data_IF_205286460637
#
_entry.id   IF_205286460637
#
_cell.length_a   1.000
_cell.length_b   1.000
_cell.length_c   1.000
_cell.angle_alpha   90.00
_cell.angle_beta   90.00
_cell.angle_gamma   90.00
#
_symmetry.space_group_name_H-M   'P 1'
#
loop_
_entity.id
_entity.type
_entity.pdbx_description
1 polymer ?
#
# COMPACT_ATOMS: atom_id res chain seq x y z
N UNK A 1 24.16 4.44 9.50
CA UNK A 1 22.52 3.84 10.42
C UNK A 1 22.14 4.89 10.62
N UNK A 2 20.77 4.30 10.88
CA UNK A 2 19.52 5.48 11.95
C UNK A 2 19.07 4.64 13.07
N UNK A 3 18.98 4.71 14.10
CA UNK A 3 18.46 4.04 15.55
C UNK A 3 17.56 4.76 15.91
N UNK A 4 16.65 4.17 16.38
CA UNK A 4 15.13 4.63 17.10
C UNK A 4 14.52 4.39 17.90
N UNK A 5 14.36 4.48 19.17
CA UNK A 5 13.72 3.44 20.55
C UNK A 5 12.18 3.80 20.45
N UNK A 6 11.79 4.52 19.53
CA UNK A 6 10.27 5.21 19.82
C UNK A 6 9.75 3.89 19.74
N UNK A 7 8.64 3.55 20.45
CA UNK A 7 7.05 2.70 20.34
C UNK A 7 6.76 2.37 18.92
N UNK A 8 7.10 3.56 18.20
CA UNK A 8 6.48 3.61 17.26
C UNK A 8 7.07 4.87 15.97
N UNK A 9 7.38 4.33 14.91
CA UNK A 9 8.45 5.00 14.27
C UNK A 9 7.74 5.41 12.59
N UNK A 10 7.86 6.54 12.62
CA UNK A 10 7.25 7.60 10.97
C UNK A 10 8.07 8.39 10.37
N UNK A 11 7.72 8.32 9.21
CA UNK A 11 8.86 9.21 7.91
C UNK A 11 8.60 10.41 8.68
N UNK A 12 9.88 11.02 9.65
CA UNK A 12 10.07 12.01 10.20
C UNK A 12 10.94 13.04 9.40
N UNK A 13 11.38 14.12 9.55
CA UNK A 13 12.26 14.49 9.57
C UNK A 13 13.78 14.08 9.23
N UNK A 14 14.09 13.79 10.49
CA UNK A 14 15.13 13.03 10.63
C UNK A 14 15.79 11.64 9.72
N UNK A 15 14.23 11.06 9.70
CA UNK A 15 14.80 9.54 8.81
C UNK A 15 14.50 10.51 7.23
N UNK A 16 14.15 11.17 6.92
CA UNK A 16 14.32 12.03 5.37
C UNK A 16 15.46 12.50 5.57
N UNK A 17 16.11 12.95 6.13
CA UNK A 17 17.37 13.59 6.26
C UNK A 17 18.25 12.84 6.04
N UNK A 18 18.09 11.10 6.88
CA UNK A 18 19.22 10.22 7.01
C UNK A 18 19.12 9.81 5.59
N UNK A 19 18.08 9.25 4.94
CA UNK A 19 17.62 8.92 3.66
C UNK A 19 18.39 9.90 2.75
N UNK A 20 18.43 10.69 2.78
CA UNK A 20 19.17 11.90 1.85
C UNK A 20 20.31 12.27 1.87
N UNK A 21 20.89 11.72 3.04
CA UNK A 21 22.33 11.91 3.41
C UNK A 21 22.79 10.42 2.87
N UNK A 22 22.64 9.16 3.39
CA UNK A 22 22.76 7.86 3.26
C UNK A 22 23.16 7.95 1.28
N UNK A 23 21.96 8.56 0.41
CA UNK A 23 21.59 8.63 -0.71
C UNK A 23 23.13 9.62 -1.63
N UNK A 24 23.40 10.51 -0.67
CA UNK A 24 24.13 11.63 -1.30
C UNK A 24 25.78 10.99 -1.46
N UNK A 25 26.36 10.13 -0.42
CA UNK A 25 26.99 9.23 0.06
C UNK A 25 27.58 8.35 -0.89
N UNK A 26 26.51 7.70 -1.75
CA UNK A 26 26.26 6.38 -2.46
C UNK A 26 26.41 5.54 -1.39
N UNK A 27 25.40 5.24 -0.53
CA UNK A 27 25.00 4.14 0.63
C UNK A 27 23.59 4.02 0.47
N UNK A 28 23.49 2.67 1.31
CA UNK A 28 22.18 2.59 1.66
C UNK A 28 21.82 3.01 3.13
N UNK A 29 20.85 2.63 3.78
CA UNK A 29 19.98 3.03 5.20
C UNK A 29 19.46 2.00 6.02
N UNK A 30 20.54 1.83 7.12
CA UNK A 30 20.17 1.11 7.95
C UNK A 30 19.05 1.49 8.66
N UNK A 31 17.37 1.37 9.23
CA UNK A 31 16.86 1.71 10.06
C UNK A 31 17.10 0.45 11.57
N UNK A 32 17.72 0.89 12.02
CA UNK A 32 17.77 0.32 13.90
C UNK A 32 17.20 0.71 15.13
N UNK A 33 16.14 -0.74 15.37
CA UNK A 33 15.03 -0.53 16.26
C UNK A 33 15.19 -1.29 17.21
N UNK A 34 14.75 -1.36 18.25
CA UNK A 34 14.02 -2.53 19.13
C UNK A 34 13.05 -3.34 18.51
N UNK A 35 13.31 -4.61 18.99
CA UNK A 35 12.40 -5.81 18.85
C UNK A 35 10.68 -5.39 19.19
N UNK A 36 10.51 -4.27 20.16
CA UNK A 36 9.20 -4.00 20.18
C UNK A 36 8.52 -2.47 19.68
N UNK A 37 9.45 -2.21 18.78
CA UNK A 37 9.16 -0.83 18.25
C UNK A 37 8.31 -1.42 16.47
N UNK A 38 7.20 -0.65 16.10
CA UNK A 38 6.65 -0.71 15.39
C UNK A 38 6.91 0.71 13.90
N UNK A 39 6.72 0.29 13.05
CA UNK A 39 7.19 1.27 11.92
C UNK A 39 5.38 1.79 11.70
N UNK A 40 5.18 3.42 11.08
CA UNK A 40 3.86 3.78 10.36
C UNK A 40 4.03 2.94 9.42
N UNK A 41 2.85 2.52 8.66
CA UNK A 41 2.83 1.88 7.47
C UNK A 41 2.70 2.52 6.21
N UNK A 42 2.93 3.70 6.65
CA UNK A 42 3.74 5.08 5.71
C UNK A 42 4.87 4.25 5.44
N UNK A 43 5.92 4.63 6.33
CA UNK A 43 7.61 4.23 6.45
C UNK A 43 7.62 3.45 6.28
N UNK A 44 6.73 2.21 6.62
CA UNK A 44 7.48 0.67 5.98
C UNK A 44 7.13 0.51 4.41
N UNK A 45 6.28 1.11 3.69
CA UNK A 45 5.90 1.34 2.28
C UNK A 45 6.94 1.72 2.02
N UNK A 46 7.85 3.69 2.38
CA UNK A 46 8.53 4.22 1.44
C UNK A 46 9.74 3.48 2.32
N UNK A 47 10.63 2.80 3.21
CA UNK A 47 11.43 2.17 3.35
C UNK A 47 11.85 0.64 1.90
N UNK A 48 10.67 0.21 1.68
CA UNK A 48 10.71 -0.92 0.31
C UNK A 48 10.91 -0.18 -0.60
N UNK A 49 10.43 1.02 -0.98
CA UNK A 49 10.56 2.02 -2.10
C UNK A 49 11.64 2.18 -2.12
N UNK A 50 12.54 2.60 -1.20
CA UNK A 50 13.85 3.52 -1.33
C UNK A 50 15.04 2.57 -0.57
N UNK A 51 14.63 1.16 -0.59
CA UNK A 51 15.66 0.05 -0.27
C UNK A 51 15.99 0.46 0.93
N UNK A 52 15.53 1.12 2.11
CA UNK A 52 16.04 1.07 3.64
C UNK A 52 15.76 -0.26 4.32
N UNK A 53 16.99 -0.38 4.88
CA UNK A 53 16.96 -1.67 5.55
C UNK A 53 16.30 -1.84 6.88
N UNK A 54 14.87 -2.16 7.99
CA UNK A 54 14.66 -2.11 8.44
C UNK A 54 15.39 -3.27 9.50
N UNK A 55 16.07 -2.78 10.37
CA UNK A 55 16.87 -4.24 11.24
C UNK A 55 16.12 -3.51 12.87
N UNK A 56 15.67 -5.17 13.14
CA UNK A 56 15.31 -4.73 14.89
C UNK A 56 16.12 -5.72 15.85
N UNK A 57 16.53 -5.30 16.63
CA UNK A 57 17.22 -5.44 18.20
C UNK A 57 16.55 -6.77 18.66
N UNK A 58 16.98 -7.31 18.92
CA UNK A 58 16.10 -8.66 20.30
C UNK A 58 16.45 -8.31 21.49
N UNK A 59 17.68 -7.21 21.76
CA UNK A 59 17.82 -6.79 23.28
C UNK A 59 18.90 -8.11 23.71
N UNK A 60 19.10 -9.30 23.02
CA UNK A 60 19.99 -10.92 23.37
C UNK A 60 20.98 -10.46 22.43
N UNK A 61 21.68 -9.42 21.73
CA UNK A 61 22.91 -9.09 20.96
C UNK A 61 22.49 -9.89 19.18
N UNK A 62 21.30 -10.04 18.77
CA UNK A 62 20.90 -10.53 17.71
C UNK A 62 19.60 -9.93 16.35
N UNK A 63 20.24 -9.66 15.45
CA UNK A 63 19.94 -8.63 14.45
C UNK A 63 18.58 -9.34 13.32
N UNK A 64 17.89 -9.19 13.21
CA UNK A 64 16.99 -9.42 12.73
C UNK A 64 15.86 -8.33 11.78
N UNK A 65 16.35 -8.93 9.94
CA UNK A 65 15.23 -8.26 9.50
C UNK A 65 13.35 -8.06 10.12
N UNK A 66 13.25 -6.93 10.39
CA UNK A 66 11.90 -6.36 10.65
C UNK A 66 10.80 -7.41 10.32
N UNK A 67 10.55 -6.81 9.12
CA UNK A 67 9.41 -7.30 8.31
C UNK A 67 9.22 -8.57 8.22
N UNK A 68 10.69 -9.29 7.94
CA UNK A 68 10.44 -10.93 7.57
C UNK A 68 10.80 -12.02 9.33
N UNK A 69 11.50 -11.44 9.87
CA UNK A 69 12.81 -12.09 10.86
C UNK A 69 13.46 -12.68 10.79
N UNK A 70 14.23 -12.75 9.71
CA UNK A 70 15.78 -13.15 8.66
C UNK A 70 17.11 -12.50 9.49
N UNK A 71 17.45 -13.58 9.86
CA UNK A 71 18.59 -12.97 11.05
C UNK A 71 19.41 -12.15 9.78
N UNK A 72 20.10 -11.48 10.47
CA UNK A 72 20.93 -10.13 10.25
C UNK A 72 22.28 -10.47 10.95
N UNK A 73 23.45 -10.33 9.76
CA UNK A 73 24.83 -9.89 10.07
C UNK A 73 25.35 -8.54 9.58
N UNK A 74 25.93 -7.92 10.95
CA UNK A 74 26.71 -6.93 10.68
C UNK A 74 28.06 -6.98 10.14
N UNK A 75 28.85 -6.58 9.14
CA UNK A 75 30.17 -6.60 8.62
C UNK A 75 30.64 -5.76 8.15
N UNK A 76 31.45 -4.77 8.17
CA UNK A 76 32.01 -3.75 7.77
C UNK A 76 31.80 -2.70 7.28
N UNK A 77 30.03 -2.36 8.09
CA UNK A 77 29.30 -1.07 8.05
C UNK A 77 28.14 -1.71 6.93
N UNK A 78 28.26 -2.98 6.58
CA UNK A 78 27.38 -3.61 5.53
C UNK A 78 26.37 -4.77 6.26
N UNK A 79 24.79 -4.74 6.38
CA UNK A 79 24.10 -5.71 6.73
C UNK A 79 23.45 -6.74 5.59
N UNK A 80 23.66 -8.11 6.24
CA UNK A 80 23.45 -9.10 5.16
C UNK A 80 22.18 -10.18 6.40
N UNK A 81 21.13 -10.04 5.45
CA UNK A 81 20.14 -11.16 6.20
C UNK A 81 20.67 -12.39 5.18
N UNK A 82 20.35 -13.33 6.32
CA UNK A 82 19.77 -14.97 6.26
C UNK A 82 18.91 -15.02 5.46
N UNK A 83 18.91 -16.35 4.51
CA UNK A 83 17.30 -16.70 3.87
C UNK A 83 16.65 -17.02 4.74
N UNK A 84 16.80 -18.41 6.11
CA UNK A 84 15.86 -18.29 6.69
C UNK A 84 15.39 -17.55 7.79
N UNK A 85 13.96 -17.38 7.97
CA UNK A 85 13.11 -16.97 8.98
C UNK A 85 12.84 -17.21 10.31
N UNK A 86 13.32 -16.60 11.14
CA UNK A 86 13.05 -16.59 12.61
C UNK A 86 12.05 -16.89 13.28
N UNK A 87 11.68 -18.22 13.52
CA UNK A 87 10.60 -18.89 14.29
C UNK A 87 9.72 -17.81 15.55
N UNK A 88 10.70 -17.23 16.16
CA UNK A 88 10.09 -16.46 16.93
C UNK A 88 9.55 -14.72 16.59
N UNK A 89 9.90 -14.70 14.96
CA UNK A 89 9.10 -13.73 14.55
C UNK A 89 8.07 -14.07 13.52
N UNK A 90 7.87 -15.29 12.76
CA UNK A 90 6.63 -15.96 12.70
C UNK A 90 5.68 -15.71 13.53
N UNK A 91 4.25 -15.52 13.10
CA UNK A 91 3.17 -15.50 13.75
C UNK A 91 2.13 -15.67 12.97
N UNK A 92 0.95 -16.82 12.63
CA UNK A 92 0.05 -16.94 11.93
C UNK A 92 -1.58 -16.11 12.60
N UNK A 93 -1.50 -15.03 11.53
CA UNK A 93 -3.00 -14.21 12.13
C UNK A 93 -3.71 -15.03 11.89
N UNK A 94 -4.98 -15.11 12.46
CA UNK A 94 -6.30 -15.14 12.53
C UNK A 94 -7.62 -14.22 12.30
N UNK A 95 -8.32 -14.41 11.26
CA UNK A 95 -9.40 -13.89 10.61
C UNK A 95 -10.51 -12.82 11.85
N UNK A 96 -9.97 -13.58 13.05
CA UNK A 96 -10.64 -13.13 14.34
C UNK A 96 -10.02 -12.07 14.92
N UNK A 97 -8.67 -11.79 14.60
CA UNK A 97 -7.52 -11.19 15.02
C UNK A 97 -8.31 -9.66 14.70
N UNK A 98 -7.76 -8.67 15.48
CA UNK A 98 -7.43 -7.15 15.01
C UNK A 98 -6.67 -7.15 13.23
N UNK A 99 -7.40 -6.49 12.60
CA UNK A 99 -7.34 -6.53 11.23
C UNK A 99 -7.77 -5.17 10.53
N UNK A 100 -7.95 -5.43 9.57
CA UNK A 100 -8.27 -4.50 7.88
C UNK A 100 -8.18 -4.27 6.91
N UNK A 101 -8.10 -3.81 6.21
CA UNK A 101 -7.82 -3.37 4.94
C UNK A 101 -6.39 -2.11 4.23
N UNK A 102 -5.43 -3.15 3.64
CA UNK A 102 -4.44 -2.31 2.95
C UNK A 102 -4.96 -2.32 1.43
N UNK A 103 -4.92 -0.48 0.77
CA UNK A 103 -4.94 -0.44 -0.21
C UNK A 103 -4.11 0.18 -1.34
N UNK A 104 -3.54 -0.74 -2.37
CA UNK A 104 -2.38 0.36 -3.19
C UNK A 104 -2.98 0.07 -4.67
N UNK A 105 -3.43 1.95 -5.57
CA UNK A 105 -4.05 1.97 -5.98
C UNK A 105 -2.89 2.97 -7.29
N UNK A 106 -3.38 2.82 -8.40
CA UNK A 106 -2.73 3.80 -9.66
C UNK A 106 -3.71 4.51 -10.38
N UNK A 107 -3.66 6.27 -10.20
CA UNK A 107 -4.12 6.73 -11.70
C UNK A 107 -3.22 7.56 -12.67
N UNK A 108 -3.50 7.39 -13.96
CA UNK A 108 -2.87 8.43 -14.83
C UNK A 108 -3.46 9.32 -15.19
N UNK A 109 -3.18 10.71 -14.64
CA UNK A 109 -4.22 11.96 -14.90
C UNK A 109 -3.37 12.55 -16.23
N UNK A 110 -3.83 12.54 -16.91
CA UNK A 110 -3.60 13.17 -18.64
C UNK A 110 -3.18 14.52 -18.19
N UNK A 111 -1.90 14.91 -18.91
CA UNK A 111 -1.66 16.30 -18.98
C UNK A 111 -3.02 17.15 -19.71
N UNK A 112 -3.64 17.80 -18.79
CA UNK A 112 -4.48 19.31 -18.88
C UNK A 112 -3.92 20.44 -18.66
N UNK A 113 -4.64 21.40 -18.87
CA UNK A 113 -4.29 22.73 -18.19
C UNK A 113 -4.68 23.12 -16.92
N UNK A 114 -5.56 22.00 -16.37
CA UNK A 114 -5.99 22.55 -15.02
C UNK A 114 -5.69 20.51 -14.28
N UNK A 115 -4.27 20.50 -13.69
CA UNK A 115 -3.83 19.80 -12.73
C UNK A 115 -4.55 19.43 -11.41
N UNK A 116 -5.00 18.62 -10.99
CA UNK A 116 -5.55 17.71 -9.99
C UNK A 116 -4.84 17.03 -9.23
N UNK A 117 -4.08 17.30 -8.45
CA UNK A 117 -3.20 16.45 -7.55
C UNK A 117 -4.03 16.10 -6.27
N UNK A 118 -3.95 14.65 -5.97
CA UNK A 118 -4.63 14.57 -4.57
C UNK A 118 -6.29 13.69 -4.65
N UNK A 119 -6.25 13.65 -5.78
CA UNK A 119 -7.70 13.41 -6.60
C UNK A 119 -8.12 11.55 -5.94
N UNK A 120 -6.89 10.63 -6.16
CA UNK A 120 -7.34 9.25 -6.16
C UNK A 120 -6.87 9.30 -4.41
N UNK A 121 -6.35 10.39 -3.64
CA UNK A 121 -6.27 10.11 -1.97
C UNK A 121 -7.49 10.47 -1.41
N UNK A 122 -8.50 11.06 -2.45
CA UNK A 122 -10.02 11.91 -1.75
C UNK A 122 -10.93 10.49 -2.25
N UNK A 123 -10.98 10.10 -3.16
CA UNK A 123 -11.46 8.63 -3.72
C UNK A 123 -11.26 7.62 -2.84
N UNK A 124 -10.05 7.11 -2.21
CA UNK A 124 -9.56 6.15 -1.60
C UNK A 124 -10.19 6.59 0.03
N UNK A 125 -10.21 7.87 0.19
CA UNK A 125 -10.56 8.14 2.24
C UNK A 125 -11.96 7.78 2.13
N UNK A 126 -12.63 8.28 0.84
CA UNK A 126 -14.24 8.68 0.87
C UNK A 126 -14.73 7.15 0.73
N UNK A 127 -14.12 5.99 -0.18
CA UNK A 127 -14.46 5.30 -0.19
C UNK A 127 -14.41 4.34 0.92
N UNK A 128 -13.28 4.47 2.35
CA UNK A 128 -13.28 3.58 2.94
C UNK A 128 -13.57 4.20 4.22
N UNK A 129 -14.23 5.41 4.66
CA UNK A 129 -14.11 6.55 5.33
C UNK A 129 -15.35 7.06 5.54
N UNK A 130 -16.58 7.12 4.41
CA UNK A 130 -17.36 8.21 3.83
C UNK A 130 -17.01 9.59 3.68
N UNK A 131 -15.35 10.06 3.87
CA UNK A 131 -15.00 11.48 3.73
C UNK A 131 -13.63 11.81 3.40
N UNK A 132 -13.60 12.98 3.05
CA UNK A 132 -12.18 13.05 2.36
C UNK A 132 -10.75 13.33 3.55
N UNK A 133 -9.75 13.19 3.33
CA UNK A 133 -8.54 13.46 4.63
C UNK A 133 -8.44 14.62 5.28
N UNK A 134 -8.33 14.84 6.07
CA UNK A 134 -8.35 15.68 7.05
C UNK A 134 -6.67 16.88 6.93
N UNK A 135 -6.06 15.72 6.75
CA UNK A 135 -4.34 16.47 6.50
C UNK A 135 -3.65 15.67 5.91
N UNK A 136 -2.61 16.54 5.11
CA UNK A 136 -1.41 15.58 4.42
C UNK A 136 0.04 16.68 5.14
N UNK A 137 1.09 15.70 4.88
CA UNK A 137 2.47 16.48 4.74
C UNK A 137 3.46 15.78 3.83
N UNK A 138 4.60 15.90 3.91
CA UNK A 138 5.77 15.57 3.54
C UNK A 138 6.36 14.79 4.51
N UNK A 139 6.15 14.72 5.69
CA UNK A 139 6.08 13.92 7.31
C UNK A 139 5.27 13.51 7.98
N UNK A 140 5.61 12.26 8.55
CA UNK A 140 4.33 12.00 9.86
C UNK A 140 5.01 12.89 11.04
N UNK A 141 4.12 13.55 12.04
CA UNK A 141 2.95 13.67 11.58
C UNK A 141 2.17 15.03 10.79
N UNK A 142 1.01 14.28 10.20
CA UNK A 142 0.51 15.58 8.89
C UNK A 142 0.17 16.54 9.44
N UNK A 143 0.53 17.88 8.83
CA UNK A 143 0.24 19.17 9.61
C UNK A 143 -0.31 20.13 8.88
N UNK A 144 -0.79 19.83 7.64
CA UNK A 144 -1.27 20.87 7.06
C UNK A 144 -2.95 20.35 6.66
N UNK A 145 -3.90 21.48 6.71
CA UNK A 145 -5.44 21.03 6.42
C UNK A 145 -5.63 20.18 5.05
N UNK A 146 -6.24 19.27 4.44
CA UNK A 146 -6.23 18.76 3.60
C UNK A 146 -6.44 19.71 2.01
N UNK A 147 -5.83 19.84 1.07
CA UNK A 147 -6.03 21.04 0.32
C UNK A 147 -5.50 20.66 -0.80
N UNK A 148 -6.46 20.02 -2.04
CA UNK A 148 -6.13 19.54 -3.41
C UNK A 148 -5.09 20.65 -3.87
N UNK A 149 -6.31 22.12 -4.24
CA UNK A 149 -5.57 23.22 -4.85
C UNK A 149 -4.40 23.33 -4.13
N UNK A 150 -3.52 23.43 -2.96
CA UNK A 150 -2.52 23.52 -2.38
C UNK A 150 -1.66 22.39 -2.80
N UNK A 151 -1.69 20.97 -2.76
CA UNK A 151 -1.00 19.95 -3.39
C UNK A 151 -1.08 20.75 -4.66
N UNK A 152 -1.53 20.73 -5.05
CA UNK A 152 -1.80 20.90 -6.79
C UNK A 152 -0.70 21.79 -7.36
N UNK A 153 -0.71 23.12 -6.25
CA UNK A 153 -0.24 24.21 -6.83
C UNK A 153 1.28 23.99 -6.52
N UNK A 154 1.57 23.37 -5.08
CA UNK A 154 3.17 23.06 -5.13
C UNK A 154 3.44 21.41 -5.90
N UNK A 155 2.49 20.70 -5.98
CA UNK A 155 3.75 19.47 -7.50
C UNK A 155 2.35 19.61 -8.05
N UNK A 156 1.52 20.60 -8.64
CA UNK A 156 1.16 20.38 -10.37
C UNK A 156 2.82 20.58 -10.91
N UNK A 157 3.29 21.65 -10.53
CA UNK A 157 4.34 22.22 -11.54
C UNK A 157 5.55 22.04 -11.16
N UNK A 158 6.01 21.15 -9.89
CA UNK A 158 7.31 20.27 -9.71
C UNK A 158 7.66 19.26 -10.73
N UNK A 159 9.20 19.07 -10.67
CA UNK A 159 10.61 18.58 -11.22
C UNK A 159 9.75 17.00 -11.58
N UNK A 160 10.61 16.44 -12.45
CA UNK A 160 9.93 14.81 -12.55
C UNK A 160 10.62 13.93 -11.60
N UNK A 161 11.15 14.03 -10.43
CA UNK A 161 11.64 13.23 -9.36
C UNK A 161 10.22 13.03 -8.27
N UNK A 162 9.87 12.07 -8.30
CA UNK A 162 8.75 11.54 -7.64
C UNK A 162 8.57 11.96 -6.28
N UNK A 163 7.42 12.51 -6.18
CA UNK A 163 7.23 13.25 -4.63
C UNK A 163 6.09 12.31 -3.51
N UNK A 164 6.63 12.17 -2.27
CA UNK A 164 6.20 11.29 -1.51
C UNK A 164 5.30 12.25 -0.77
N UNK A 165 3.93 11.99 -0.33
CA UNK A 165 3.13 12.70 0.55
C UNK A 165 2.85 11.74 1.80
N UNK A 166 1.90 11.90 2.92
CA UNK A 166 1.27 11.41 3.76
C UNK A 166 0.24 11.77 3.93
N UNK A 167 -1.14 11.27 4.36
CA UNK A 167 -2.28 11.72 4.68
C UNK A 167 -2.85 11.03 5.56
N UNK A 168 -4.09 12.05 6.37
CA UNK A 168 -4.71 11.51 7.18
C UNK A 168 -6.35 11.35 7.06
N UNK A 169 -7.27 10.32 7.40
CA UNK A 169 -8.74 10.10 7.04
C UNK A 169 -9.37 10.55 8.59
N UNK A 170 -10.64 11.21 8.29
CA UNK A 170 -11.19 11.18 10.14
C UNK A 170 -10.79 9.50 10.19
N UNK A 171 -11.19 9.63 11.61
CA UNK A 171 -11.94 8.35 12.25
C UNK A 171 -13.60 8.00 11.93
N UNK A 172 -14.17 7.17 11.30
CA UNK A 172 -15.40 6.86 10.81
C UNK A 172 -16.10 7.00 12.44
N UNK A 173 -17.25 7.65 12.59
CA UNK A 173 -18.60 7.06 13.83
C UNK A 173 -18.15 5.51 13.64
N UNK A 174 -18.65 4.86 14.78
CA UNK A 174 -18.06 3.19 14.82
C UNK A 174 -16.54 2.74 15.44
N UNK A 175 -16.81 1.47 15.38
CA UNK A 175 -15.24 0.84 15.49
C UNK A 175 -14.30 1.01 14.22
N UNK A 176 -14.75 1.39 12.98
CA UNK A 176 -13.59 1.53 12.74
C UNK A 176 -12.47 2.45 12.54
N UNK A 177 -10.79 2.02 12.21
CA UNK A 177 -10.44 3.12 12.55
C UNK A 177 -10.14 4.14 11.61
N UNK A 178 -8.86 4.90 11.90
CA UNK A 178 -8.56 6.26 11.19
C UNK A 178 -8.26 5.68 9.57
N UNK A 179 -8.54 6.17 8.56
CA UNK A 179 -7.67 6.04 7.45
C UNK A 179 -6.13 6.80 7.83
N UNK A 180 -5.07 6.07 7.11
CA UNK A 180 -3.83 6.22 6.97
C UNK A 180 -3.38 6.16 5.87
N UNK A 181 -2.33 7.00 4.95
CA UNK A 181 -1.91 6.80 3.97
C UNK A 181 -0.75 7.39 2.99
N UNK A 182 -0.45 6.84 2.15
CA UNK A 182 1.01 7.34 1.33
C UNK A 182 0.38 8.00 0.00
N UNK A 183 0.76 8.88 -0.47
CA UNK A 183 0.69 9.62 -2.32
C UNK A 183 2.34 9.80 -2.74
N UNK A 184 2.23 8.80 -3.38
CA UNK A 184 3.84 9.14 -4.46
C UNK A 184 2.94 9.85 -5.56
N UNK A 185 3.47 11.14 -6.18
CA UNK A 185 3.09 12.24 -7.47
C UNK A 185 4.60 11.53 -8.57
N UNK A 186 4.13 11.19 -9.31
CA UNK A 186 5.66 11.14 -10.48
C UNK A 186 4.74 11.81 -11.90
N UNK A 187 5.44 12.17 -12.54
CA UNK A 187 5.68 13.00 -13.84
C UNK A 187 5.97 12.48 -14.57
N UNK A 188 5.37 11.65 -15.54
CA UNK A 188 5.72 10.68 -16.63
C UNK A 188 5.73 12.18 -17.97
N UNK A 189 5.84 11.92 -19.22
CA UNK A 189 5.40 12.99 -20.35
C UNK A 189 4.13 13.11 -20.27
N UNK A 190 3.66 11.79 -20.54
CA UNK A 190 1.90 11.94 -20.72
C UNK A 190 1.27 12.19 -19.58
N UNK A 191 1.81 12.33 -18.34
CA UNK A 191 0.74 13.40 -17.06
C UNK A 191 1.27 13.07 -16.17
N UNK A 192 0.19 13.27 -15.17
CA UNK A 192 0.21 13.24 -13.81
C UNK A 192 0.04 11.36 -13.34
N UNK A 193 1.00 10.69 -12.52
CA UNK A 193 0.90 9.87 -11.90
C UNK A 193 0.61 9.77 -10.73
N UNK A 194 -0.60 9.04 -9.91
CA UNK A 194 -0.51 9.39 -8.65
C UNK A 194 -0.79 7.30 -8.28
N UNK A 195 0.43 6.62 -7.19
CA UNK A 195 0.12 6.32 -6.48
C UNK A 195 0.03 6.33 -5.09
N UNK A 196 -1.24 5.53 -5.12
CA UNK A 196 -1.46 5.15 -3.28
C UNK A 196 -1.16 3.98 -2.62
N UNK A 197 -0.75 4.52 -0.93
CA UNK A 197 -1.27 2.65 -0.35
C UNK A 197 -1.83 3.64 1.19
N UNK A 198 -2.79 2.93 1.03
CA UNK A 198 -3.62 3.57 2.39
C UNK A 198 -4.01 2.36 3.05
N UNK A 199 -4.50 2.81 4.34
CA UNK A 199 -4.95 1.35 5.47
C UNK A 199 -6.16 1.98 6.32
N UNK A 200 -6.98 1.02 6.89
CA UNK A 200 -8.04 1.13 7.47
C UNK A 200 -7.93 -0.19 8.48
N UNK A 201 -8.68 0.55 9.79
CA UNK A 201 -8.83 -0.97 10.84
C UNK A 201 -10.09 -1.39 10.68
N UNK A 202 -10.58 -2.47 10.70
CA UNK A 202 -11.96 -2.41 10.52
C UNK A 202 -12.06 -3.61 11.40
N UNK A 203 -13.37 -3.37 11.96
CA UNK A 203 -14.19 -4.42 13.35
C UNK A 203 -14.51 -5.65 12.48
N UNK A 204 -15.00 -5.84 11.29
CA UNK A 204 -15.22 -6.92 10.75
C UNK A 204 -14.94 -6.87 9.53
N UNK A 205 -14.64 -8.52 8.51
CA UNK A 205 -14.01 -8.34 7.06
C UNK A 205 -14.93 -7.76 6.85
N UNK A 206 -14.55 -6.79 5.23
CA UNK A 206 -15.46 -6.22 4.45
C UNK A 206 -16.24 -7.60 3.99
N UNK A 207 -17.64 -7.15 3.33
CA UNK A 207 -19.13 -7.59 2.63
C UNK A 207 -18.07 -7.64 0.92
N UNK A 208 -18.98 -8.35 0.19
CA UNK A 208 -19.16 -8.59 -1.13
C UNK A 208 -19.37 -6.80 -1.71
N UNK A 209 -20.48 -6.44 -0.62
CA UNK A 209 -21.11 -5.30 -1.22
C UNK A 209 -20.20 -3.97 -1.11
N UNK A 210 -19.72 -3.91 -0.05
CA UNK A 210 -18.69 -2.70 0.47
C UNK A 210 -17.23 -3.08 -0.46
N UNK A 211 -16.71 -4.37 -0.92
CA UNK A 211 -15.67 -4.38 -1.74
C UNK A 211 -16.21 -3.87 -3.24
N UNK A 212 -17.35 -3.49 -3.70
CA UNK A 212 -17.73 -3.51 -4.80
C UNK A 212 -18.44 -1.74 -5.13
N UNK A 213 -19.11 -1.07 -3.75
CA UNK A 213 -19.18 -0.23 -3.68
C UNK A 213 -17.65 1.07 -4.01
N UNK A 214 -16.86 -0.13 -2.97
CA UNK A 214 -15.03 0.37 -3.24
C UNK A 214 -14.79 0.59 -4.40
N UNK A 215 -14.83 -0.79 -5.19
CA UNK A 215 -14.72 -1.01 -6.16
C UNK A 215 -14.99 0.54 -7.59
N UNK A 216 -16.61 0.77 -7.97
CA UNK A 216 -16.97 1.87 -8.25
C UNK A 216 -16.65 2.94 -8.25
N UNK A 217 -15.71 3.31 -6.98
CA UNK A 217 -15.56 4.56 -6.65
C UNK A 217 -14.38 4.57 -7.14
N UNK A 218 -13.09 3.55 -7.78
CA UNK A 218 -12.32 3.25 -7.91
C UNK A 218 -12.30 3.32 -9.55
N UNK A 219 -13.09 3.01 -10.18
CA UNK A 219 -13.78 3.04 -11.33
C UNK A 219 -14.02 4.37 -12.20
N UNK A 220 -14.76 5.29 -11.39
CA UNK A 220 -15.30 6.64 -11.64
C UNK A 220 -13.64 7.24 -11.50
N UNK A 221 -13.05 6.84 -10.60
CA UNK A 221 -11.40 7.78 -10.77
C UNK A 221 -10.65 7.11 -12.06
N UNK A 222 -11.24 6.02 -12.80
CA UNK A 222 -10.46 6.05 -14.07
C UNK A 222 -8.79 5.19 -13.94
N UNK A 223 -8.38 4.49 -12.35
CA UNK A 223 -7.45 3.93 -11.94
C UNK A 223 -7.32 3.18 -13.28
N UNK A 224 -5.74 2.95 -13.14
CA UNK A 224 -5.03 1.83 -14.07
C UNK A 224 -4.93 0.71 -13.46
N UNK A 225 -4.79 0.15 -12.10
CA UNK A 225 -5.21 -0.42 -11.28
C UNK A 225 -5.18 -0.29 -10.03
N UNK A 226 -5.82 -0.95 -9.39
CA UNK A 226 -6.14 -1.62 -7.83
C UNK A 226 -5.90 -2.36 -6.71
N UNK A 227 -5.44 -2.74 -6.35
CA UNK A 227 -5.66 -4.18 -5.54
C UNK A 227 -5.40 -3.51 -3.55
N UNK A 228 -6.34 -4.53 -3.61
CA UNK A 228 -6.91 -4.68 -2.00
C UNK A 228 -6.81 -5.85 -1.48
N UNK A 229 -5.98 -5.60 -0.12
CA UNK A 229 -5.45 -6.91 0.43
C UNK A 229 -6.18 -6.67 1.78
N UNK A 230 -6.34 -7.92 2.52
CA UNK A 230 -7.08 -8.10 3.95
C UNK A 230 -5.95 -8.29 4.65
N UNK A 231 -5.53 -7.58 5.78
CA UNK A 231 -4.68 -7.22 6.80
C UNK A 231 -4.98 -7.97 7.66
N UNK A 232 -4.35 -9.55 8.38
CA UNK A 232 -4.58 -10.25 9.50
C UNK A 232 -3.93 -9.41 10.93
N UNK A 233 -4.49 -10.20 12.10
CA UNK A 233 -3.23 -10.21 13.13
C UNK A 233 -2.79 -9.05 13.52
N UNK A 234 -3.43 -7.90 12.78
CA UNK A 234 -2.72 -6.50 13.17
C UNK A 234 -3.38 -4.91 12.70
N UNK A 235 -3.39 -4.13 13.10
CA UNK A 235 -3.30 -2.42 13.38
C UNK A 235 -2.84 -2.34 11.68
N UNK A 236 -3.63 -2.40 10.44
CA UNK A 236 -2.93 -2.10 9.15
C UNK A 236 -2.11 -0.86 9.20
N UNK A 237 -2.50 0.03 10.25
CA UNK A 237 -1.33 1.18 9.88
C UNK A 237 -0.10 1.14 10.50
N UNK A 238 -0.12 -0.26 10.80
CA UNK A 238 1.40 -0.03 11.92
C UNK A 238 2.17 -1.39 11.14
N UNK A 239 3.02 -1.69 11.14
CA UNK A 239 3.90 -2.59 11.04
C UNK A 239 4.51 -3.03 12.39
N UNK A 240 4.11 -4.08 12.84
CA UNK A 240 4.77 -4.87 13.77
C UNK A 240 6.01 -5.76 13.18
N UNK A 241 7.08 -5.82 14.64
CA UNK A 241 8.53 -6.43 13.72
C UNK A 241 8.31 -8.28 13.59
N UNK A 242 6.86 -8.58 13.09
CA UNK A 242 6.90 -9.42 12.71
C UNK A 242 5.95 -10.41 11.44
N UNK A 243 6.70 -11.35 11.00
CA UNK A 243 6.02 -12.03 10.06
C UNK A 243 5.03 -12.50 9.96
N UNK A 244 3.77 -11.56 9.82
CA UNK A 244 2.34 -12.32 9.63
C UNK A 244 1.83 -12.73 8.13
N UNK A 245 2.53 -13.36 7.52
CA UNK A 245 2.03 -13.77 5.90
C UNK A 245 1.99 -12.53 5.15
N UNK A 246 2.05 -13.63 4.02
CA UNK A 246 1.97 -12.30 2.57
C UNK A 246 0.38 -11.78 2.98
N UNK A 247 0.19 -10.54 2.91
CA UNK A 247 -1.44 -9.80 2.73
C UNK A 247 -1.84 -10.48 1.93
N UNK A 248 -3.21 -11.23 2.16
CA UNK A 248 -4.38 -11.93 1.62
C UNK A 248 -5.18 -10.83 0.53
N UNK A 249 -5.24 -11.16 -0.98
CA UNK A 249 -4.98 -9.94 -1.83
C UNK A 249 -6.76 -10.10 -1.65
N UNK A 250 -7.94 -9.57 -1.96
CA UNK A 250 -9.09 -9.39 -1.80
C UNK A 250 -9.82 -8.79 -2.87
N UNK A 251 -9.43 -7.66 -3.47
CA UNK A 251 -10.17 -7.23 -4.52
C UNK A 251 -8.89 -6.86 -5.76
N UNK A 252 -9.01 -7.17 -7.03
CA UNK A 252 -8.35 -6.74 -8.03
C UNK A 252 -8.90 -6.00 -8.64
N UNK A 253 -8.40 -4.59 -9.34
CA UNK A 253 -8.96 -3.39 -10.35
C UNK A 253 -7.92 -3.62 -11.61
N UNK A 254 -9.07 -3.75 -12.77
CA UNK A 254 -7.91 -3.51 -13.62
C UNK A 254 -8.82 -2.55 -14.52
N UNK A 255 -7.94 -1.51 -14.83
CA UNK A 255 -8.22 0.12 -15.75
C UNK A 255 -8.35 -0.32 -17.06
N UNK A 256 -9.08 0.73 -17.76
CA UNK A 256 -8.94 0.57 -19.53
C UNK A 256 -7.71 0.12 -19.86
N UNK A 257 -6.51 0.59 -19.32
CA UNK A 257 -5.71 0.77 -19.95
C UNK A 257 -5.06 -0.60 -19.79
N UNK A 258 -5.43 -1.66 -18.78
CA UNK A 258 -4.67 -3.14 -18.82
C UNK A 258 -5.70 -4.12 -19.74
N UNK A 259 -7.31 -3.45 -20.23
CA UNK A 259 -8.04 -3.84 -21.01
C UNK A 259 -7.62 -3.82 -22.39
N UNK A 260 -7.04 -2.79 -23.02
CA UNK A 260 -7.07 -2.52 -24.25
C UNK A 260 -6.60 -2.96 -25.08
N UNK A 261 -7.78 -3.55 -26.26
CA UNK A 261 -7.98 -4.36 -26.87
C UNK A 261 -8.41 -6.01 -26.51
N UNK A 262 -8.88 -6.06 -25.83
CA UNK A 262 -8.98 -7.20 -24.27
C UNK A 262 -10.81 -7.56 -23.70
N UNK A 263 -10.90 -8.49 -23.98
CA UNK A 263 -12.78 -8.61 -23.51
C UNK A 263 -12.69 -8.81 -21.92
N UNK A 264 -12.55 -7.67 -21.55
CA UNK A 264 -13.31 -7.65 -19.75
C UNK A 264 -13.90 -9.46 -19.22
N UNK A 265 -15.03 -9.76 -20.47
CA UNK A 265 -15.67 -10.90 -19.59
C UNK A 265 -14.44 -12.05 -20.12
N UNK A 266 -13.69 -11.68 -20.78
CA UNK A 266 -13.10 -13.38 -21.08
C UNK A 266 -11.79 -13.49 -19.93
N UNK A 267 -11.19 -12.33 -19.61
CA UNK A 267 -10.68 -12.15 -18.15
C UNK A 267 -11.33 -12.33 -16.85
N UNK A 268 -12.76 -12.16 -16.93
CA UNK A 268 -13.03 -11.99 -15.76
C UNK A 268 -14.03 -13.80 -15.84
N UNK A 269 -13.78 -14.30 -16.72
CA UNK A 269 -14.18 -16.03 -16.45
C UNK A 269 -12.43 -16.71 -16.19
N UNK A 270 -11.86 -16.54 -16.71
CA UNK A 270 -10.26 -17.04 -16.65
C UNK A 270 -9.99 -16.43 -14.99
N UNK A 271 -10.32 -15.49 -14.47
CA UNK A 271 -10.35 -14.89 -13.14
C UNK A 271 -10.98 -16.41 -12.12
N UNK A 272 -12.48 -15.83 -12.56
CA UNK A 272 -13.30 -17.59 -12.12
C UNK A 272 -12.39 -19.09 -12.26
N UNK A 273 -12.16 -19.21 -13.42
CA UNK A 273 -11.25 -20.61 -13.46
C UNK A 273 -10.35 -20.79 -12.46
N UNK A 274 -9.36 -19.98 -12.45
CA UNK A 274 -8.68 -19.88 -11.17
C UNK A 274 -9.03 -19.53 -10.11
N UNK A 275 -10.26 -19.48 -9.50
CA UNK A 275 -10.90 -19.87 -8.39
C UNK A 275 -11.46 -18.48 -7.45
N UNK A 276 -11.75 -17.15 -8.79
CA UNK A 276 -11.85 -16.34 -8.10
C UNK A 276 -13.47 -16.51 -7.49
N UNK A 277 -13.69 -15.12 -6.35
CA UNK A 277 -15.21 -15.37 -5.95
C UNK A 277 -16.45 -15.16 -6.95
N UNK A 278 -16.18 -13.97 -7.12
CA UNK A 278 -16.77 -12.99 -8.85
C UNK A 278 -16.01 -12.26 -9.41
N UNK A 279 -16.37 -11.80 -10.56
CA UNK A 279 -15.74 -10.56 -11.11
C UNK A 279 -16.88 -9.54 -11.28
N UNK A 280 -16.99 -8.38 -12.03
CA UNK A 280 -18.00 -7.62 -12.59
C UNK A 280 -17.12 -6.56 -13.50
N UNK A 281 -17.62 -6.50 -14.55
CA UNK A 281 -17.19 -5.64 -15.74
C UNK A 281 -17.97 -4.12 -15.94
N UNK A 282 -17.46 -3.15 -15.16
CA UNK A 282 -17.80 -1.86 -14.97
C UNK A 282 -18.06 -0.94 -15.99
N UNK A 283 -19.04 -0.65 -16.13
CA UNK A 283 -19.63 0.24 -17.13
C UNK A 283 -20.15 1.49 -17.37
N UNK A 284 -19.77 2.63 -18.01
CA UNK A 284 -20.24 3.62 -17.37
C UNK A 284 -18.59 4.60 -17.18
N UNK A 285 -18.90 6.13 -17.85
CA UNK A 285 -17.74 7.35 -17.85
C UNK A 285 -17.45 6.78 -19.13
N UNK A 286 -15.55 7.01 -19.43
CA UNK A 286 -15.28 7.17 -20.59
C UNK A 286 -14.35 6.00 -21.40
N UNK A 287 -14.56 5.02 -20.01
CA UNK A 287 -14.07 3.26 -20.59
C UNK A 287 -14.09 2.02 -19.29
N UNK A 288 -14.00 0.81 -20.34
CA UNK A 288 -14.77 0.10 -19.24
C UNK A 288 -13.66 -0.29 -18.11
N UNK A 289 -13.70 -0.60 -16.79
CA UNK A 289 -13.00 -1.87 -15.88
C UNK A 289 -13.55 -2.68 -15.55
N UNK A 290 -12.79 -4.07 -14.91
CA UNK A 290 -12.47 -5.26 -14.80
C UNK A 290 -12.42 -5.00 -13.47
N UNK A 291 -13.11 -5.52 -12.47
CA UNK A 291 -13.10 -5.89 -10.77
C UNK A 291 -13.07 -7.46 -10.50
N UNK A 292 -12.03 -8.03 -9.88
CA UNK A 292 -12.24 -8.94 -9.30
C UNK A 292 -12.59 -9.34 -7.94
N UNK A 293 -13.00 -10.16 -7.33
CA UNK A 293 -13.14 -10.35 -5.87
C UNK A 293 -12.32 -11.81 -5.82
N UNK A 294 -11.94 -11.58 -4.81
CA UNK A 294 -11.23 -13.17 -4.00
C UNK A 294 -11.68 -13.31 -2.75
N UNK A 295 -11.63 -14.26 -3.04
CA UNK A 295 -11.82 -15.16 -0.83
C UNK A 295 -10.64 -14.66 0.28
N UNK A 296 -11.10 -14.50 0.97
CA UNK A 296 -10.48 -14.32 1.79
C UNK A 296 -9.88 -15.56 2.77
N UNK A 297 -10.43 -16.59 2.76
CA UNK A 297 -10.66 -17.73 3.38
C UNK A 297 -9.92 -18.83 2.68
N UNK A 298 -8.84 -19.58 3.33
CA UNK A 298 -8.37 -20.64 2.01
C UNK A 298 -9.28 -22.17 2.07
N UNK A 299 -9.10 -22.58 0.70
CA UNK A 299 -10.23 -23.63 0.44
C UNK A 299 -9.45 -24.90 -0.43
N UNK A 300 -9.89 -25.76 0.13
CA UNK A 300 -8.85 -27.06 -0.40
C UNK A 300 -9.49 -27.01 -1.62
N UNK A 301 -8.25 -27.72 -2.28
CA UNK A 301 -8.58 -27.94 -3.78
C UNK A 301 -8.88 -26.43 -4.49
N UNK A 302 -8.57 -25.13 -4.00
CA UNK A 302 -8.73 -24.16 -4.46
C UNK A 302 -7.12 -23.34 -4.40
N UNK A 303 -6.83 -22.57 -5.50
CA UNK A 303 -5.92 -21.91 -5.38
C UNK A 303 -5.87 -20.92 -4.42
N UNK A 304 -4.76 -20.40 -3.72
CA UNK A 304 -4.60 -18.99 -2.54
C UNK A 304 -4.55 -18.07 -3.61
N UNK A 305 -5.36 -17.18 -3.23
CA UNK A 305 -5.85 -15.35 -3.82
C UNK A 305 -4.57 -14.65 -4.49
N UNK A 306 -3.48 -15.34 -3.90
CA UNK A 306 -1.95 -14.80 -4.44
C UNK A 306 -1.96 -15.42 -5.59
N UNK A 307 -1.62 -16.50 -6.26
CA UNK A 307 -1.87 -17.16 -6.77
C UNK A 307 -2.63 -16.67 -8.11
N UNK A 308 -3.88 -16.50 -8.02
CA UNK A 308 -4.66 -15.47 -8.90
C UNK A 308 -4.55 -14.45 -9.35
N UNK A 309 -4.00 -13.40 -8.14
CA UNK A 309 -3.59 -12.64 -8.42
C UNK A 309 -2.10 -11.92 -9.51
N UNK A 310 -1.18 -13.24 -9.02
CA UNK A 310 -0.37 -13.18 -9.91
C UNK A 310 -0.47 -13.67 -11.33
N UNK A 311 -1.59 -14.70 -11.63
CA UNK A 311 -2.02 -14.84 -12.80
C UNK A 311 -2.59 -13.86 -13.76
N UNK A 312 -3.43 -13.33 -12.74
CA UNK A 312 -4.17 -11.94 -13.36
C UNK A 312 -3.39 -10.95 -14.25
N UNK A 313 -1.98 -10.60 -13.07
CA UNK A 313 -1.17 -9.61 -13.31
C UNK A 313 -0.28 -9.73 -14.44
N UNK A 314 0.05 -11.27 -14.41
CA UNK A 314 0.89 -11.66 -15.26
C UNK A 314 -0.24 -11.39 -16.88
N UNK A 315 -1.41 -11.93 -17.27
CA UNK A 315 -1.64 -11.43 -18.19
C UNK A 315 -2.54 -10.45 -18.48
N UNK A 316 -2.75 -9.46 -17.47
CA UNK A 316 -3.56 -7.65 -17.88
C UNK A 316 -2.39 -7.03 -17.78
N UNK A 317 -1.33 -7.11 -17.05
CA UNK A 317 -0.58 -5.98 -16.78
C UNK A 317 1.12 -6.39 -16.26
N UNK A 318 1.61 -7.20 -17.82
CA UNK A 318 2.93 -7.70 -17.73
C UNK A 318 4.12 -6.76 -17.22
N UNK A 319 3.82 -5.62 -17.26
CA UNK A 319 4.92 -4.48 -16.60
C UNK A 319 5.16 -4.43 -15.34
N UNK A 320 3.99 -4.93 -14.28
CA UNK A 320 3.86 -4.35 -13.17
C UNK A 320 4.04 -5.25 -12.37
N UNK A 321 4.46 -6.70 -12.85
CA UNK A 321 4.27 -7.88 -12.50
C UNK A 321 5.81 -8.33 -11.82
#
# INVERSE_FOLDING_TARGET
MLYSEAPVVGHTQWVSKAISEAKAAGGGLVLLTPDTTKLTRPLAHLCDVLGVMWVVDDGRGALYVGTTGQRVHERDGHYFAEDALHEQYSRQGSAQDIGGVRVQAETLMPRRTNIRVGGLAEAVCRALSGAQPLGWGVQEPVTQPWSVPDISSRYGRANADGHFLHFVGPRPEGERGQVNGSLEIQKPRDGIVEHIEASVALPAPWSDDERLDFARSLHEMQVRWARVYHVVGTNPALVPPLFLGLPVPSVLIFGAEALAGRDAHEYGELALMHGALRYEVMRGGSAPSLTVLLRDEPREGVPAPAVIMEAMYRALMPEVG
#
